data_IF_443931536163
#
_entry.id   IF_443931536163
#
_cell.length_a   1.000
_cell.length_b   1.000
_cell.length_c   1.000
_cell.angle_alpha   90.00
_cell.angle_beta   90.00
_cell.angle_gamma   90.00
#
_symmetry.space_group_name_H-M   'P 1'
#
loop_
_entity.id
_entity.type
_entity.pdbx_description
1 polymer ?
#
# COMPACT_ATOMS: atom_id res chain seq x y z
N UNK A 1 -11.23 15.81 -16.96
CA UNK A 1 -10.93 15.18 -17.70
C UNK A 1 -9.70 13.84 -17.83
N UNK A 2 -8.51 14.99 -17.33
CA UNK A 2 -7.12 14.15 -16.55
C UNK A 2 -7.22 13.48 -15.25
N UNK A 3 -7.37 14.43 -15.07
CA UNK A 3 -7.91 14.71 -12.97
C UNK A 3 -8.71 12.86 -13.00
N UNK A 4 -9.66 13.16 -13.70
CA UNK A 4 -10.87 11.93 -13.21
C UNK A 4 -9.56 10.60 -13.84
N UNK A 5 -9.18 10.11 -14.53
CA UNK A 5 -8.26 9.32 -15.37
C UNK A 5 -7.00 8.43 -13.98
N UNK A 6 -6.76 9.72 -12.97
CA UNK A 6 -5.56 9.03 -12.39
C UNK A 6 -6.64 8.44 -10.99
N UNK A 7 -7.48 9.19 -10.41
CA UNK A 7 -8.35 8.99 -9.71
C UNK A 7 -9.09 7.48 -9.75
N UNK A 8 -9.46 7.52 -11.21
CA UNK A 8 -10.35 6.20 -11.61
C UNK A 8 -9.18 4.50 -11.47
N UNK A 9 -7.85 5.11 -12.43
CA UNK A 9 -6.65 4.24 -11.86
C UNK A 9 -6.29 3.94 -10.37
N UNK A 10 -6.21 4.80 -9.43
CA UNK A 10 -5.99 4.78 -7.90
C UNK A 10 -7.10 3.56 -7.69
N UNK A 11 -8.60 3.93 -7.73
CA UNK A 11 -9.63 2.98 -7.47
C UNK A 11 -9.26 1.73 -8.40
N UNK A 12 -9.06 1.26 -9.48
CA UNK A 12 -9.15 0.66 -9.80
C UNK A 12 -7.74 -0.58 -9.81
N UNK A 13 -6.44 0.39 -9.32
CA UNK A 13 -5.55 -1.02 -8.70
C UNK A 13 -5.93 -1.26 -7.72
N UNK A 14 -6.27 -0.29 -6.68
CA UNK A 14 -6.81 -1.13 -5.50
C UNK A 14 -7.70 -1.72 -5.14
N UNK A 15 -8.59 -1.73 -6.17
CA UNK A 15 -9.66 -2.75 -6.10
C UNK A 15 -8.95 -4.39 -6.19
N UNK A 16 -7.84 -4.30 -7.53
CA UNK A 16 -7.42 -5.47 -7.82
C UNK A 16 -6.59 -5.91 -6.38
N UNK A 17 -5.58 -4.64 -6.12
CA UNK A 17 -5.44 -5.57 -4.56
C UNK A 17 -5.58 -5.98 -3.30
N UNK A 18 -7.50 -5.36 -3.24
CA UNK A 18 -8.25 -6.04 -2.29
C UNK A 18 -9.22 -7.06 -3.15
N UNK A 19 -8.79 -7.24 -4.15
CA UNK A 19 -9.65 -8.82 -4.67
C UNK A 19 -8.61 -9.53 -4.49
N UNK A 20 -7.17 -9.29 -4.39
CA UNK A 20 -5.78 -10.34 -4.75
C UNK A 20 -6.26 -11.06 -3.27
N UNK A 21 -7.15 -10.03 -1.97
CA UNK A 21 -6.38 -10.53 -0.55
C UNK A 21 -8.17 -11.13 0.11
N UNK A 22 -8.67 -11.41 -0.35
CA UNK A 22 -10.35 -11.42 -0.12
C UNK A 22 -10.12 -13.12 0.31
N UNK A 23 -10.83 -13.79 1.08
CA UNK A 23 -11.11 -14.72 1.67
C UNK A 23 -9.52 -15.24 2.34
N UNK A 24 -9.36 -14.81 2.49
CA UNK A 24 -7.47 -14.81 3.19
C UNK A 24 -7.66 -14.57 5.28
N UNK A 25 -7.31 -15.64 6.11
CA UNK A 25 -7.22 -15.79 7.28
C UNK A 25 -5.98 -14.97 7.46
N UNK A 26 -6.15 -14.32 8.65
CA UNK A 26 -4.80 -13.67 9.79
C UNK A 26 -4.00 -14.55 9.24
N UNK A 27 -3.73 -15.67 9.92
CA UNK A 27 -2.93 -16.58 9.75
C UNK A 27 -2.04 -16.94 8.01
N UNK A 28 -3.18 -16.58 7.18
CA UNK A 28 -2.39 -16.58 5.50
C UNK A 28 -1.76 -15.16 5.69
N UNK A 29 -2.38 -14.24 6.09
CA UNK A 29 -1.70 -12.54 5.98
C UNK A 29 -0.57 -11.92 6.84
N UNK A 30 -0.66 -13.45 7.94
CA UNK A 30 0.55 -13.00 9.03
C UNK A 30 2.21 -13.95 8.39
N UNK A 31 1.72 -14.88 7.80
CA UNK A 31 2.74 -16.05 7.43
C UNK A 31 3.61 -15.21 6.11
N UNK A 32 5.05 -15.93 6.66
CA UNK A 32 6.48 -15.48 6.13
C UNK A 32 6.86 -16.69 5.61
N UNK A 33 6.66 -16.82 3.89
CA UNK A 33 6.98 -17.92 3.38
C UNK A 33 8.57 -17.89 3.49
N UNK A 34 9.53 -19.34 2.89
CA UNK A 34 10.60 -18.91 3.13
C UNK A 34 11.19 -18.87 1.87
N UNK A 35 12.11 -17.59 1.74
CA UNK A 35 12.70 -17.61 0.78
C UNK A 35 12.27 -15.54 0.87
N UNK A 36 11.24 -15.39 1.77
CA UNK A 36 10.60 -13.94 2.22
C UNK A 36 11.46 -13.60 3.24
N UNK A 37 11.22 -11.90 3.67
CA UNK A 37 11.35 -11.55 4.93
C UNK A 37 10.45 -10.59 5.36
N UNK A 38 9.09 -10.40 4.56
CA UNK A 38 7.93 -10.05 4.91
C UNK A 38 6.77 -10.86 4.37
N UNK A 39 5.78 -10.44 4.72
CA UNK A 39 3.85 -11.02 4.58
C UNK A 39 2.94 -10.09 3.99
N UNK A 40 1.84 -11.08 3.98
CA UNK A 40 0.40 -10.15 3.28
C UNK A 40 0.24 -9.04 3.98
N UNK A 41 0.42 -8.69 5.24
CA UNK A 41 -0.41 -8.12 5.93
C UNK A 41 0.73 -6.60 5.90
N UNK A 42 2.23 -7.07 6.17
CA UNK A 42 3.26 -5.92 5.43
C UNK A 42 3.17 -5.29 4.23
N UNK A 43 3.10 -5.93 3.58
CA UNK A 43 2.87 -5.37 2.22
C UNK A 43 1.49 -4.10 1.81
N UNK A 44 0.24 -4.77 2.35
CA UNK A 44 -0.66 -4.23 2.58
C UNK A 44 -0.72 -2.74 3.30
N UNK A 45 -0.19 -3.10 4.44
CA UNK A 45 0.26 -1.87 5.33
C UNK A 45 1.37 -0.51 4.88
N UNK A 46 2.37 -1.38 3.83
CA UNK A 46 3.19 -0.59 3.12
C UNK A 46 2.77 0.40 2.37
N UNK A 47 1.75 -0.65 1.02
CA UNK A 47 1.26 0.19 0.31
C UNK A 47 0.61 1.55 1.04
N UNK A 48 -0.50 1.38 2.08
CA UNK A 48 -0.61 2.11 2.58
C UNK A 48 -0.02 3.39 2.84
N UNK A 49 0.89 3.04 4.11
CA UNK A 49 1.95 4.10 3.99
C UNK A 49 2.65 5.04 2.90
N UNK A 50 3.56 4.09 1.74
CA UNK A 50 4.31 4.82 0.52
C UNK A 50 3.26 5.70 0.25
N UNK A 51 1.71 5.38 -0.23
CA UNK A 51 1.31 6.68 -0.78
C UNK A 51 0.59 7.80 -0.25
N UNK A 52 0.18 7.40 1.02
CA UNK A 52 0.46 9.21 1.94
C UNK A 52 2.17 9.61 1.86
N UNK A 53 3.07 8.69 2.33
CA UNK A 53 4.31 9.39 2.48
C UNK A 53 4.56 10.10 1.20
N UNK A 54 4.28 10.25 0.19
CA UNK A 54 4.54 10.10 -1.26
C UNK A 54 3.44 11.52 -1.18
N UNK A 55 2.12 11.40 -1.46
CA UNK A 55 1.31 12.38 -1.39
C UNK A 55 1.27 13.60 -0.67
N UNK A 56 1.99 13.50 0.40
CA UNK A 56 2.30 14.45 1.64
C UNK A 56 3.70 14.78 1.53
N UNK A 57 4.92 14.36 0.68
CA UNK A 57 5.74 14.80 0.44
C UNK A 57 6.17 15.86 -0.52
N UNK A 58 6.71 16.69 0.04
CA UNK A 58 7.00 18.33 -0.10
C UNK A 58 5.72 19.06 0.23
N UNK A 59 5.11 18.79 0.89
CA UNK A 59 3.86 19.67 1.32
C UNK A 59 4.00 20.30 2.34
N UNK A 60 3.19 21.32 2.89
CA UNK A 60 3.16 21.55 4.70
C UNK A 60 1.74 21.03 4.90
N UNK A 61 1.10 19.69 4.41
CA UNK A 61 0.19 19.48 5.38
C UNK A 61 0.35 18.37 6.47
N UNK A 62 -0.95 17.87 6.91
CA UNK A 62 -0.06 17.01 8.06
C UNK A 62 -0.98 15.57 7.36
N UNK A 63 0.19 14.66 7.86
CA UNK A 63 0.43 13.24 6.97
C UNK A 63 -0.84 12.24 7.95
N UNK A 64 -1.76 11.86 7.06
CA UNK A 64 -3.39 11.24 7.74
C UNK A 64 -3.06 9.81 8.22
N UNK A 65 -1.48 9.27 7.69
CA UNK A 65 -1.21 7.84 8.65
C UNK A 65 -1.39 7.77 9.46
N UNK A 66 -1.41 7.09 10.74
CA UNK A 66 -1.22 6.76 12.04
C UNK A 66 0.21 7.18 12.00
N UNK A 67 0.82 7.81 13.53
CA UNK A 67 2.59 7.82 13.57
C UNK A 67 3.39 6.15 13.89
N UNK A 68 2.79 5.43 14.39
CA UNK A 68 3.02 4.04 14.74
C UNK A 68 3.04 3.06 13.02
N UNK A 69 2.71 3.67 12.32
CA UNK A 69 2.60 2.97 10.67
C UNK A 69 4.12 3.02 10.34
N UNK A 70 4.74 3.75 10.49
CA UNK A 70 6.05 4.12 9.73
C UNK A 70 6.95 2.64 10.72
N UNK A 71 6.44 2.47 11.73
CA UNK A 71 7.62 1.32 12.39
C UNK A 71 6.84 -0.05 11.99
N UNK A 72 6.20 -0.16 11.87
CA UNK A 72 5.28 -1.51 11.40
C UNK A 72 5.73 -1.34 9.50
N UNK A 73 5.49 -0.90 8.90
CA UNK A 73 4.92 -0.86 7.69
C UNK A 73 6.36 0.18 6.98
N UNK A 74 7.05 1.27 7.72
CA UNK A 74 8.05 2.09 6.98
C UNK A 74 9.28 1.12 6.19
N UNK A 75 9.97 1.83 5.08
CA UNK A 75 10.99 0.97 4.37
C UNK A 75 11.76 0.38 4.87
N UNK A 76 12.10 -0.83 4.76
CA UNK A 76 13.08 -1.60 5.54
C UNK A 76 12.13 -2.56 6.56
N UNK A 77 11.48 -2.22 7.14
CA UNK A 77 11.09 -3.14 8.03
C UNK A 77 10.74 -4.19 8.23
N UNK A 78 10.49 -4.94 8.74
CA UNK A 78 9.78 -6.63 8.37
C UNK A 78 8.97 -6.95 9.65
N UNK A 79 7.97 -7.49 9.55
CA UNK A 79 7.09 -8.36 10.34
C UNK A 79 8.16 -9.05 11.58
N UNK A 80 9.30 -9.80 11.37
CA UNK A 80 10.38 -10.00 12.24
C UNK A 80 10.60 -9.20 13.60
N UNK A 81 10.89 -8.11 13.15
CA UNK A 81 11.18 -7.09 14.05
C UNK A 81 9.73 -6.09 14.85
N UNK A 82 8.83 -6.41 14.42
CA UNK A 82 7.47 -5.74 14.81
C UNK A 82 7.89 -5.67 16.33
N UNK A 83 7.41 -4.75 17.44
CA UNK A 83 7.39 -4.18 18.61
C UNK A 83 6.09 -4.13 18.98
N UNK A 84 5.21 -3.81 18.32
CA UNK A 84 3.36 -3.63 18.74
C UNK A 84 2.70 -4.61 17.45
N UNK A 85 1.79 -4.82 17.99
CA UNK A 85 0.60 -5.64 16.80
C UNK A 85 0.34 -5.01 15.68
N UNK A 86 0.14 -5.00 14.94
CA UNK A 86 0.09 -4.64 13.45
C UNK A 86 -1.55 -4.44 13.21
N UNK A 87 -2.43 -3.45 12.56
CA UNK A 87 -3.79 -3.72 12.66
C UNK A 87 -3.83 -5.00 11.82
N UNK A 88 -5.01 -5.66 12.09
CA UNK A 88 -5.69 -6.78 11.47
C UNK A 88 -6.05 -6.82 10.26
N UNK A 89 -6.38 -7.89 9.67
CA UNK A 89 -5.91 -8.03 7.87
C UNK A 89 -7.43 -6.98 7.31
N UNK A 90 -7.98 -7.14 7.81
CA UNK A 90 -9.76 -6.24 7.71
C UNK A 90 -9.75 -4.99 8.15
N UNK A 91 -9.06 -4.72 9.05
CA UNK A 91 -8.73 -2.99 9.46
C UNK A 91 -7.55 -2.63 8.16
N UNK A 92 -6.97 -3.61 7.48
CA UNK A 92 -6.20 -2.73 6.64
C UNK A 92 -6.51 -2.54 5.38
N UNK A 93 -7.54 -3.50 5.20
CA UNK A 93 -8.59 -3.43 3.98
C UNK A 93 -9.66 -2.15 3.80
N UNK A 94 -10.14 -2.00 4.92
CA UNK A 94 -10.90 -0.98 5.11
C UNK A 94 -10.36 0.00 4.89
N UNK A 95 -8.79 0.64 5.99
CA UNK A 95 -8.58 1.83 5.61
C UNK A 95 -7.71 1.93 3.97
N UNK A 96 -7.37 0.72 3.27
CA UNK A 96 -6.69 0.80 2.07
C UNK A 96 -8.16 1.19 0.67
N UNK A 97 -9.24 0.89 1.45
CA UNK A 97 -10.38 1.61 0.83
C UNK A 97 -10.50 2.71 0.86
N UNK A 98 -10.98 3.14 2.05
CA UNK A 98 -11.19 4.72 2.25
C UNK A 98 -10.42 4.93 1.60
N UNK A 99 -8.90 5.17 1.86
CA UNK A 99 -7.96 5.99 1.34
C UNK A 99 -8.03 6.52 0.29
N UNK A 100 -8.65 5.64 -0.57
CA UNK A 100 -8.68 5.92 -2.57
C UNK A 100 -10.14 7.49 -1.91
N UNK A 101 -11.11 7.15 -1.25
CA UNK A 101 -11.56 8.38 -1.34
C UNK A 101 -11.16 9.25 -0.36
N UNK A 102 -10.46 9.62 0.24
CA UNK A 102 -9.67 10.81 1.00
C UNK A 102 -8.81 11.30 0.19
N UNK A 103 -7.97 10.40 -0.33
CA UNK A 103 -7.00 11.23 -2.19
C UNK A 103 -7.95 11.97 -2.90
N UNK A 104 -9.68 10.82 -3.00
CA UNK A 104 -10.33 12.03 -4.20
C UNK A 104 -10.36 13.32 -3.85
N UNK A 105 -11.07 13.30 -2.23
CA UNK A 105 -11.32 14.41 -1.87
C UNK A 105 -10.14 15.77 -1.46
N UNK A 106 -9.59 15.16 -1.21
CA UNK A 106 -8.42 16.51 -0.76
C UNK A 106 -7.42 16.63 -2.04
N UNK A 107 -7.07 15.68 -3.20
CA UNK A 107 -6.21 15.97 -4.09
C UNK A 107 -6.65 16.16 -5.38
N UNK A 108 -7.97 15.60 -5.38
CA UNK A 108 -9.28 15.25 -7.14
C UNK A 108 -8.84 16.72 -7.81
N UNK A 109 -9.11 18.11 -6.75
CA UNK A 109 -9.43 19.16 -7.59
C UNK A 109 -7.96 20.02 -7.44
N UNK A 110 -6.96 19.28 -7.53
CA UNK A 110 -5.60 20.31 -7.06
C UNK A 110 -4.68 19.31 -7.62
N UNK A 111 -4.77 18.38 -8.89
CA UNK A 111 -3.63 17.23 -8.89
C UNK A 111 -2.67 18.03 -9.83
N UNK A 112 -3.48 19.04 -10.78
CA UNK A 112 -2.29 20.03 -11.33
C UNK A 112 -1.50 21.04 -10.33
N UNK A 113 -1.27 21.01 -9.47
CA UNK A 113 -0.85 22.17 -8.53
C UNK A 113 0.43 21.82 -8.21
N UNK A 114 1.47 22.48 -8.50
CA UNK A 114 3.06 22.24 -7.82
C UNK A 114 2.92 22.13 -6.34
N UNK A 115 3.74 21.32 -5.94
CA UNK A 115 4.33 20.79 -4.63
C UNK A 115 5.30 22.07 -3.99
N UNK A 116 5.71 21.98 -2.89
CA UNK A 116 6.47 23.33 -2.40
C UNK A 116 8.01 22.88 -3.32
N UNK A 117 8.23 21.83 -3.28
CA UNK A 117 9.63 21.54 -3.88
C UNK A 117 9.17 20.10 -4.85
N UNK A 118 9.90 20.16 -5.70
CA UNK A 118 10.39 18.92 -6.75
C UNK A 118 10.68 17.43 -5.45
N UNK A 119 10.38 16.76 -6.16
CA UNK A 119 10.80 15.63 -4.97
C UNK A 119 12.12 14.83 -6.00
N UNK A 120 12.62 14.35 -5.21
CA UNK A 120 13.68 13.32 -5.33
C UNK A 120 13.82 12.83 -7.05
N UNK A 121 12.90 12.62 -7.35
CA UNK A 121 12.76 12.12 -9.07
C UNK A 121 12.10 12.96 -9.97
N UNK A 122 12.65 14.08 -9.44
CA UNK A 122 12.13 15.37 -10.40
C UNK A 122 10.50 15.50 -10.88
N UNK A 123 9.50 15.11 -9.93
CA UNK A 123 8.26 15.70 -10.06
C UNK A 123 8.09 16.69 -9.12
N UNK A 124 6.88 17.07 -9.66
CA UNK A 124 6.67 18.69 -9.46
C UNK A 124 5.01 18.78 -9.19
N UNK A 125 4.54 17.87 -9.44
CA UNK A 125 2.30 18.14 -9.16
C UNK A 125 2.60 16.93 -8.60
N UNK A 126 1.13 16.62 -7.80
CA UNK A 126 0.24 15.43 -7.37
C UNK A 126 0.24 14.77 -8.75
N UNK A 127 -0.23 15.28 -9.56
CA UNK A 127 -0.69 14.30 -11.01
C UNK A 127 0.82 13.52 -11.65
N UNK A 128 1.98 13.94 -11.46
CA UNK A 128 3.01 13.48 -11.28
C UNK A 128 3.79 12.45 -10.42
N UNK A 129 3.50 12.77 -9.15
CA UNK A 129 3.26 11.42 -7.94
C UNK A 129 2.75 10.57 -7.88
N UNK A 130 1.25 10.92 -8.30
CA UNK A 130 0.23 9.66 -8.01
C UNK A 130 0.35 8.08 -9.09
N UNK A 131 0.72 8.60 -10.25
CA UNK A 131 1.43 7.61 -11.06
C UNK A 131 2.54 7.12 -10.11
N UNK A 132 3.28 7.05 -10.06
CA UNK A 132 4.12 6.65 -8.85
C UNK A 132 3.96 5.82 -7.82
N UNK A 133 2.91 6.00 -7.17
CA UNK A 133 2.61 5.39 -6.36
C UNK A 133 1.27 4.25 -6.86
N UNK A 134 0.96 4.11 -7.48
CA UNK A 134 0.47 2.74 -8.03
C UNK A 134 1.35 1.99 -8.87
N UNK A 135 2.14 2.42 -9.46
CA UNK A 135 3.28 1.21 -9.89
C UNK A 135 4.05 0.80 -8.72
N UNK A 136 4.15 1.40 -7.78
CA UNK A 136 4.49 0.95 -6.99
C UNK A 136 3.52 -0.48 -5.79
N UNK A 137 2.87 0.14 -5.70
CA UNK A 137 0.86 -0.36 -5.20
C UNK A 137 1.16 -2.07 -6.06
N UNK A 138 1.51 -2.01 -7.73
CA UNK A 138 1.61 -3.14 -8.12
C UNK A 138 2.83 -3.87 -8.21
N UNK A 139 4.00 -3.65 -7.77
CA UNK A 139 5.16 -4.23 -7.42
C UNK A 139 4.43 -4.96 -6.29
N UNK A 140 3.83 -4.42 -4.94
CA UNK A 140 3.55 -4.94 -3.72
C UNK A 140 2.46 -6.03 -3.95
N UNK A 141 1.36 -5.33 -4.80
CA UNK A 141 0.58 -6.63 -5.56
C UNK A 141 1.31 -7.82 -6.16
N UNK A 142 2.22 -7.84 -6.81
CA UNK A 142 3.16 -9.08 -7.50
C UNK A 142 3.54 -9.52 -6.07
N UNK A 143 4.18 -8.94 -5.03
CA UNK A 143 4.42 -9.68 -3.71
C UNK A 143 3.64 -10.48 -3.51
N UNK A 144 2.67 -10.04 -3.07
CA UNK A 144 1.21 -10.68 -2.24
C UNK A 144 0.83 -11.83 -3.32
N UNK A 145 0.98 -11.54 -4.66
CA UNK A 145 0.65 -12.92 -5.40
C UNK A 145 1.77 -14.09 -5.28
N UNK A 146 2.90 -13.71 -4.85
CA UNK A 146 3.73 -14.16 -5.13
C UNK A 146 3.58 -15.22 -4.07
N UNK A 147 3.76 -14.57 -2.66
CA UNK A 147 3.29 -15.57 -1.33
C UNK A 147 1.89 -16.12 -0.81
N UNK A 148 1.32 -15.88 -1.85
CA UNK A 148 0.06 -16.73 -1.57
C UNK A 148 -0.19 -17.54 -2.64
N UNK A 149 1.07 -17.65 -3.62
CA UNK A 149 1.08 -18.79 -3.94
C UNK A 149 2.38 -19.47 -3.88
N UNK A 150 3.39 -19.37 -2.68
CA UNK A 150 3.91 -19.84 -2.03
C UNK A 150 3.61 -21.14 -0.31
N UNK A 151 2.35 -19.96 0.25
CA UNK A 151 1.49 -20.07 0.76
C UNK A 151 0.76 -21.76 0.69
N UNK A 152 -0.24 -21.51 -0.31
CA UNK A 152 -0.33 -22.96 -0.88
C UNK A 152 0.40 -23.76 -1.76
N UNK A 153 1.38 -23.64 -2.05
CA UNK A 153 2.28 -25.19 -2.46
C UNK A 153 2.81 -25.52 -1.01
N UNK A 154 3.07 -25.13 -0.11
CA UNK A 154 3.74 -25.83 1.41
C UNK A 154 2.24 -26.48 1.76
N UNK A 155 1.22 -26.00 1.75
CA UNK A 155 -0.10 -26.81 1.79
C UNK A 155 0.19 -28.12 1.36
N UNK A 156 -0.44 -28.15 -0.18
CA UNK A 156 -0.49 -29.33 -0.44
C UNK A 156 0.91 -29.80 -0.61
N UNK A 157 1.99 -29.90 -0.04
CA UNK A 157 3.51 -30.56 0.42
C UNK A 157 2.73 -31.02 2.01
N UNK A 158 2.40 -31.08 2.83
CA UNK A 158 1.82 -31.45 3.98
C UNK A 158 0.83 -32.37 3.97
N UNK A 159 -0.15 -32.28 2.35
CA UNK A 159 -1.58 -32.98 2.81
C UNK A 159 -0.92 -34.73 1.87
N UNK A 160 0.35 -34.38 1.50
CA UNK A 160 1.51 -35.86 1.18
C UNK A 160 2.14 -36.61 2.06
#
# INVERSE_FOLDING_TARGET
MKNDILLKQLAAFRHNTLSAVEGLTEEEADFVPEGFNNNIRWNLGHIFLDQYDWLYHKIREDHPAPIHYRELFGYGTKPENWQRTPPTLQELRHRLMEQVQVIGEQFGHRLDQELDEPTELGMNTFAEVLPRTFYHEGLHLGTILSIKKAIHLQKQTQTK
#
